data_IF_256655445670
#
_entry.id   IF_256655445670
#
_cell.length_a   1.000
_cell.length_b   1.000
_cell.length_c   1.000
_cell.angle_alpha   90.00
_cell.angle_beta   90.00
_cell.angle_gamma   90.00
#
_symmetry.space_group_name_H-M   'P 1'
#
loop_
_entity.id
_entity.type
_entity.pdbx_description
1 polymer ?
#
# COMPACT_ATOMS: atom_id res chain seq x y z
N UNK A 1 2.86 6.81 -21.83
CA UNK A 1 2.95 6.96 -19.97
C UNK A 1 2.24 6.39 -19.52
N UNK A 2 2.04 5.56 -18.50
CA UNK A 2 1.35 5.02 -17.45
C UNK A 2 0.00 5.31 -17.76
N UNK A 3 -1.31 4.70 -18.10
CA UNK A 3 -2.54 5.31 -17.46
C UNK A 3 -3.05 4.83 -16.38
N UNK A 4 -3.46 5.39 -14.85
CA UNK A 4 -3.41 5.38 -13.83
C UNK A 4 -5.56 5.23 -13.50
N UNK A 5 -6.07 4.02 -13.43
CA UNK A 5 -7.34 4.11 -12.83
C UNK A 5 -7.69 4.74 -11.43
N UNK A 6 -8.50 5.50 -11.47
CA UNK A 6 -8.71 6.01 -9.55
C UNK A 6 -9.91 5.75 -9.53
N UNK A 7 -10.04 4.70 -8.77
CA UNK A 7 -11.46 5.13 -7.63
C UNK A 7 -11.86 6.15 -7.68
N UNK A 8 -12.91 6.46 -8.17
CA UNK A 8 -13.39 8.04 -7.53
C UNK A 8 -14.13 7.98 -6.30
N UNK A 9 -15.14 6.44 -6.24
CA UNK A 9 -15.88 6.20 -5.01
C UNK A 9 -15.47 6.42 -3.70
N UNK A 10 -14.58 5.57 -3.56
CA UNK A 10 -14.07 5.15 -2.53
C UNK A 10 -13.09 6.34 -1.60
N UNK A 11 -13.62 6.54 -0.18
CA UNK A 11 -12.89 7.33 0.84
C UNK A 11 -13.88 8.73 1.22
N UNK A 12 -13.56 9.44 2.24
CA UNK A 12 -14.50 9.61 3.04
C UNK A 12 -15.05 11.30 3.07
N UNK A 13 -14.11 11.75 1.70
CA UNK A 13 -14.63 13.62 0.97
C UNK A 13 -14.83 12.68 -0.97
N UNK A 14 -15.32 11.67 -0.62
CA UNK A 14 -15.07 11.27 -2.31
C UNK A 14 -16.63 11.58 -2.49
N UNK A 15 -16.85 12.03 -3.95
CA UNK A 15 -15.97 12.04 -5.10
C UNK A 15 -15.30 13.31 -5.37
N UNK A 16 -15.51 14.10 -4.60
CA UNK A 16 -14.74 15.63 -4.72
C UNK A 16 -13.21 15.67 -4.75
N UNK A 17 -12.76 15.23 -3.66
CA UNK A 17 -11.26 15.32 -3.50
C UNK A 17 -10.79 14.17 -4.04
N UNK A 18 -11.14 13.27 -4.25
CA UNK A 18 -11.07 12.23 -5.50
C UNK A 18 -10.73 12.81 -6.99
N UNK A 19 -11.69 13.45 -7.13
CA UNK A 19 -11.56 14.50 -8.57
C UNK A 19 -10.35 15.40 -9.07
N UNK A 20 -10.72 16.03 -7.68
CA UNK A 20 -9.76 17.19 -7.19
C UNK A 20 -8.00 16.66 -7.82
N UNK A 21 -8.01 15.80 -6.36
CA UNK A 21 -6.57 15.01 -6.82
C UNK A 21 -6.62 14.28 -8.11
N UNK A 22 -7.40 13.69 -8.70
CA UNK A 22 -7.00 13.47 -10.37
C UNK A 22 -6.78 14.97 -11.52
N UNK A 23 -7.22 15.77 -10.97
CA UNK A 23 -6.87 16.82 -11.89
C UNK A 23 -5.57 17.71 -11.93
N UNK A 24 -5.24 17.31 -10.64
CA UNK A 24 -3.73 17.54 -9.72
C UNK A 24 -2.95 16.90 -10.87
N UNK A 25 -2.80 15.59 -10.66
CA UNK A 25 -2.26 14.53 -11.39
C UNK A 25 -2.45 15.18 -13.19
N UNK A 26 -3.34 14.90 -13.65
CA UNK A 26 -3.70 14.66 -15.27
C UNK A 26 -2.82 16.40 -15.22
N UNK A 27 -2.58 17.10 -14.85
CA UNK A 27 -2.44 18.35 -14.74
C UNK A 27 -0.45 18.70 -14.77
N UNK A 28 -0.15 17.67 -14.23
CA UNK A 28 1.27 17.09 -14.33
C UNK A 28 1.89 15.81 -14.99
N UNK A 29 0.93 15.73 -16.32
CA UNK A 29 1.22 14.92 -17.29
C UNK A 29 0.91 13.34 -17.23
N UNK A 30 0.35 12.84 -15.88
CA UNK A 30 -0.37 11.69 -15.52
C UNK A 30 -1.70 11.43 -16.28
N UNK A 31 -1.70 10.29 -17.41
CA UNK A 31 -2.77 9.30 -17.75
C UNK A 31 -3.46 9.25 -16.84
N UNK A 32 -4.46 9.83 -16.26
CA UNK A 32 -6.05 9.39 -15.04
C UNK A 32 -6.92 9.21 -15.98
N UNK A 33 -7.57 7.99 -15.32
CA UNK A 33 -9.01 7.69 -15.82
C UNK A 33 -9.79 7.50 -14.38
N UNK A 34 -11.30 8.44 -14.35
CA UNK A 34 -11.85 8.15 -13.05
C UNK A 34 -12.70 6.88 -13.28
N UNK A 35 -12.80 5.74 -12.59
CA UNK A 35 -13.89 5.33 -12.08
C UNK A 35 -14.98 4.73 -11.03
N UNK A 36 -16.18 5.34 -11.69
CA UNK A 36 -17.06 5.24 -10.70
C UNK A 36 -18.77 5.69 -11.35
N UNK A 37 -19.37 6.25 -10.47
CA UNK A 37 -21.13 6.93 -10.77
C UNK A 37 -20.87 8.18 -12.22
N UNK A 38 -20.77 7.88 -12.91
CA UNK A 38 -20.63 8.97 -14.52
C UNK A 38 -21.72 10.29 -14.15
N UNK A 39 -23.10 9.85 -13.23
CA UNK A 39 -23.55 10.50 -13.15
C UNK A 39 -23.15 11.80 -12.14
N UNK A 40 -22.84 11.39 -11.04
CA UNK A 40 -21.81 11.89 -10.03
C UNK A 40 -20.77 12.67 -10.56
N UNK A 41 -20.12 12.39 -11.06
CA UNK A 41 -18.54 12.48 -11.76
C UNK A 41 -18.52 13.58 -12.96
N UNK A 42 -19.72 13.28 -13.74
CA UNK A 42 -19.53 14.78 -15.06
C UNK A 42 -19.63 15.79 -14.68
N UNK A 43 -20.61 16.14 -13.83
CA UNK A 43 -20.25 17.41 -13.09
C UNK A 43 -19.24 17.94 -12.46
N UNK A 44 -18.98 17.21 -12.05
CA UNK A 44 -17.68 17.57 -11.39
C UNK A 44 -16.55 17.89 -12.23
N UNK A 45 -16.10 16.81 -12.93
CA UNK A 45 -15.51 16.92 -14.35
C UNK A 45 -15.43 17.98 -15.09
N UNK A 46 -17.15 18.80 -15.54
CA UNK A 46 -17.17 19.68 -16.65
C UNK A 46 -17.02 20.83 -15.86
N UNK A 47 -16.44 21.14 -14.47
CA UNK A 47 -16.41 21.95 -13.87
C UNK A 47 -15.28 22.43 -13.78
N UNK A 48 -14.17 21.76 -14.25
CA UNK A 48 -12.42 21.44 -13.96
C UNK A 48 -11.99 22.13 -15.56
N UNK A 49 -10.97 22.66 -15.76
CA UNK A 49 -10.70 23.32 -16.60
C UNK A 49 -9.34 21.94 -17.43
N UNK A 50 -9.13 20.87 -16.82
CA UNK A 50 -8.37 19.68 -16.92
C UNK A 50 -9.79 18.11 -17.44
N UNK A 51 -9.32 17.51 -19.04
CA UNK A 51 -9.96 16.82 -19.88
C UNK A 51 -9.54 15.41 -18.38
N UNK A 52 -10.88 14.91 -17.94
CA UNK A 52 -10.60 13.97 -17.20
C UNK A 52 -11.41 12.88 -17.79
N UNK A 53 -11.15 11.57 -18.99
CA UNK A 53 -11.84 10.55 -18.97
C UNK A 53 -12.68 9.89 -17.46
N UNK A 54 -13.96 9.56 -18.00
CA UNK A 54 -14.98 8.73 -17.26
C UNK A 54 -15.25 7.46 -17.75
N UNK A 55 -14.90 6.12 -16.81
CA UNK A 55 -15.68 5.15 -16.87
C UNK A 55 -16.26 5.00 -16.12
N UNK A 56 -17.65 4.56 -16.41
CA UNK A 56 -18.85 4.23 -15.53
C UNK A 56 -18.46 2.90 -14.73
N UNK A 57 -19.17 3.27 -13.33
CA UNK A 57 -19.40 1.90 -12.40
C UNK A 57 -20.50 2.24 -11.59
N UNK A 58 -21.57 1.28 -11.53
CA UNK A 58 -22.51 1.68 -10.86
C UNK A 58 -23.04 1.03 -9.33
N UNK A 59 -21.97 0.43 -9.19
CA UNK A 59 -21.79 0.06 -7.24
C UNK A 59 -20.44 0.54 -6.28
N UNK A 60 -20.71 0.74 -5.78
CA UNK A 60 -19.71 0.95 -4.45
C UNK A 60 -19.30 -0.18 -3.43
N UNK A 61 -17.96 -0.44 -3.29
CA UNK A 61 -17.90 -1.54 -1.85
C UNK A 61 -17.91 -0.38 -0.90
N UNK A 62 -18.57 -0.49 0.38
CA UNK A 62 -18.82 0.19 1.44
C UNK A 62 -17.83 0.01 2.78
N UNK A 63 -17.64 0.56 3.39
CA UNK A 63 -16.23 0.67 3.93
C UNK A 63 -17.00 -0.92 5.16
N UNK A 64 -18.06 -0.98 5.74
CA UNK A 64 -19.33 -2.08 6.60
C UNK A 64 -18.88 -3.55 5.77
N UNK A 65 -18.44 -3.38 4.46
CA UNK A 65 -19.18 -4.73 3.51
C UNK A 65 -17.87 -5.63 3.87
N UNK A 66 -18.50 -7.25 3.97
CA UNK A 66 -17.20 -8.47 4.14
C UNK A 66 -16.21 -7.90 2.60
N UNK A 67 -14.81 -7.97 2.53
CA UNK A 67 -14.07 -7.39 1.40
C UNK A 67 -14.26 -8.54 0.21
N UNK A 68 -14.07 -9.76 0.79
CA UNK A 68 -14.28 -11.46 -0.32
C UNK A 68 -15.25 -11.43 -0.59
N UNK A 69 -16.55 -11.37 -0.02
CA UNK A 69 -18.05 -11.29 -0.30
C UNK A 69 -17.85 -10.47 -1.47
N UNK A 70 -17.89 -9.13 -1.30
CA UNK A 70 -18.41 -7.62 -1.97
C UNK A 70 -17.63 -7.36 -3.38
N UNK A 71 -16.18 -8.44 -3.16
CA UNK A 71 -15.49 -7.75 -4.46
C UNK A 71 -16.42 -8.97 -5.71
N UNK A 72 -16.94 -10.32 -4.82
CA UNK A 72 -18.15 -11.45 -5.97
C UNK A 72 -19.19 -10.48 -6.21
N UNK A 73 -19.53 -9.95 -5.35
CA UNK A 73 -21.07 -10.05 -5.43
C UNK A 73 -21.35 -8.90 -6.42
N UNK A 74 -20.62 -7.30 -6.11
CA UNK A 74 -20.80 -6.29 -6.90
C UNK A 74 -19.57 -5.96 -7.32
N UNK A 75 -19.79 -6.15 -8.57
CA UNK A 75 -18.99 -6.57 -9.82
C UNK A 75 -18.49 -5.73 -10.41
N UNK A 76 -19.66 -4.42 -10.63
CA UNK A 76 -19.84 -3.24 -11.21
C UNK A 76 -19.21 -2.34 -10.29
N UNK A 77 -18.95 -2.79 -9.11
CA UNK A 77 -18.09 -1.72 -8.33
C UNK A 77 -16.98 -0.95 -8.68
N UNK A 78 -16.75 0.29 -8.47
CA UNK A 78 -16.00 1.22 -8.97
C UNK A 78 -14.27 0.48 -8.58
N UNK A 79 -14.14 0.29 -7.54
CA UNK A 79 -12.71 -1.21 -7.59
C UNK A 79 -12.90 -2.10 -8.41
N UNK A 80 -13.86 -2.99 -8.49
CA UNK A 80 -13.61 -3.91 -9.09
C UNK A 80 -13.65 -3.85 -10.87
N UNK A 81 -14.44 -2.49 -11.07
CA UNK A 81 -13.78 -1.83 -12.79
C UNK A 81 -12.63 -1.62 -12.76
N UNK A 82 -11.64 -0.43 -12.09
CA UNK A 82 -10.59 -0.55 -11.79
C UNK A 82 -10.03 -1.43 -11.78
N UNK A 83 -9.82 -2.75 -11.02
CA UNK A 83 -8.96 -3.56 -11.43
C UNK A 83 -8.85 -4.26 -12.15
N UNK A 84 -10.61 -4.37 -13.12
CA UNK A 84 -10.75 -5.16 -14.50
C UNK A 84 -10.00 -4.33 -15.57
N UNK A 85 -9.67 -3.48 -15.52
CA UNK A 85 -9.08 -1.93 -16.61
C UNK A 85 -7.34 -2.48 -16.29
N UNK A 86 -7.03 -2.76 -15.22
CA UNK A 86 -6.07 -2.87 -15.30
C UNK A 86 -5.29 -5.02 -15.78
N UNK A 87 -6.35 -5.46 -15.10
CA UNK A 87 -6.21 -7.02 -15.78
C UNK A 87 -6.10 -7.29 -17.73
N UNK A 88 -6.91 -5.88 -18.00
CA UNK A 88 -7.29 -6.29 -19.54
C UNK A 88 -6.04 -5.16 -20.10
N UNK A 89 -5.33 -4.58 -19.97
CA UNK A 89 -4.14 -3.59 -20.03
C UNK A 89 -4.88 -2.29 -20.39
N UNK A 90 -6.53 -1.93 -19.77
CA UNK A 90 -6.88 -0.63 -20.37
C UNK A 90 -6.10 0.20 -19.44
N UNK A 91 -5.61 -0.33 -18.43
CA UNK A 91 -4.75 0.76 -17.65
C UNK A 91 -3.65 0.51 -17.32
N UNK A 92 -2.31 1.03 -16.83
CA UNK A 92 -1.58 -0.07 -16.23
C UNK A 92 -1.24 0.12 -14.59
N UNK A 93 -2.34 0.57 -13.91
CA UNK A 93 -2.04 0.58 -12.76
C UNK A 93 -3.47 1.22 -11.98
N UNK A 94 -3.46 1.18 -10.40
CA UNK A 94 -4.94 1.97 -10.02
C UNK A 94 -4.45 2.29 -8.72
N UNK A 95 -5.51 3.31 -8.42
CA UNK A 95 -5.52 4.12 -6.99
C UNK A 95 -6.91 4.13 -6.44
N UNK A 96 -6.92 3.70 -5.43
CA UNK A 96 -8.03 3.88 -4.62
C UNK A 96 -7.86 4.28 -3.07
N UNK A 97 -8.78 5.18 -2.18
CA UNK A 97 -9.38 5.29 -1.04
C UNK A 97 -10.33 4.73 -0.50
N UNK A 98 -10.82 3.86 -1.13
CA UNK A 98 -11.87 2.81 -0.58
C UNK A 98 -11.30 1.89 0.77
N UNK A 99 -12.22 1.20 1.01
CA UNK A 99 -11.84 -0.28 1.94
C UNK A 99 -10.18 -1.08 1.10
N UNK A 100 -9.19 -0.71 2.30
CA UNK A 100 -7.87 -1.77 2.18
C UNK A 100 -8.38 -3.17 1.66
N UNK A 101 -9.27 -3.69 2.65
CA UNK A 101 -9.80 -5.19 1.73
C UNK A 101 -10.17 -5.53 0.45
N UNK A 102 -10.94 -4.22 0.54
CA UNK A 102 -11.40 -4.35 -1.17
C UNK A 102 -10.55 -4.24 -2.38
N UNK A 103 -9.53 -3.28 -1.86
CA UNK A 103 -8.72 -3.03 -2.81
C UNK A 103 -7.85 -4.76 -2.80
N UNK A 104 -7.53 -4.88 -1.67
CA UNK A 104 -6.42 -5.76 -1.70
C UNK A 104 -7.00 -7.45 -1.92
N UNK A 105 -8.77 -7.26 -2.27
CA UNK A 105 -9.11 -8.64 -2.88
C UNK A 105 -9.43 -8.34 -4.24
N UNK A 106 -9.44 -7.12 -4.84
CA UNK A 106 -9.43 -6.93 -6.23
C UNK A 106 -8.10 -6.83 -6.54
N UNK A 107 -6.75 -6.55 -5.77
CA UNK A 107 -5.82 -6.99 -6.64
C UNK A 107 -5.29 -8.40 -6.89
N UNK A 108 -5.98 -8.90 -5.69
CA UNK A 108 -5.30 -10.61 -5.71
C UNK A 108 -6.31 -11.44 -6.37
N UNK A 109 -7.52 -11.25 -6.83
CA UNK A 109 -8.49 -12.26 -7.86
C UNK A 109 -8.79 -11.62 -8.61
N UNK A 110 -8.97 -10.22 -9.39
CA UNK A 110 -8.49 -9.67 -10.45
C UNK A 110 -7.69 -9.50 -11.15
N UNK A 111 -6.97 -8.67 -10.44
CA UNK A 111 -5.43 -8.39 -11.34
C UNK A 111 -4.63 -9.32 -11.34
N UNK A 112 -4.37 -10.36 -10.43
CA UNK A 112 -3.97 -11.79 -10.34
C UNK A 112 -2.48 -11.41 -9.40
N UNK A 113 -1.51 -12.30 -9.44
CA UNK A 113 -0.23 -12.39 -8.81
C UNK A 113 0.63 -12.53 -10.56
N UNK A 114 1.50 -11.95 -9.90
CA UNK A 114 2.96 -12.37 -10.73
C UNK A 114 3.41 -13.60 -10.53
N UNK A 115 4.20 -14.50 -11.53
CA UNK A 115 4.46 -15.45 -11.80
C UNK A 115 5.45 -15.48 -10.34
N UNK A 116 5.77 -16.67 -9.92
CA UNK A 116 6.50 -17.35 -8.59
C UNK A 116 6.07 -16.61 -7.43
N UNK A 117 4.88 -15.32 -7.31
CA UNK A 117 4.72 -14.78 -6.23
C UNK A 117 3.59 -15.76 -5.26
N UNK A 118 3.71 -16.01 -4.31
CA UNK A 118 3.02 -16.81 -3.44
C UNK A 118 1.60 -16.06 -3.09
N UNK A 119 1.97 -15.30 -2.43
CA UNK A 119 0.78 -14.30 -1.84
C UNK A 119 1.57 -12.48 -2.04
N UNK A 120 0.42 -11.32 -2.35
CA UNK A 120 0.60 -10.09 -2.39
C UNK A 120 1.15 -9.59 -0.92
N UNK A 121 1.58 -8.33 -0.78
CA UNK A 121 2.17 -7.80 0.28
C UNK A 121 1.37 -7.03 0.48
N UNK A 122 1.64 -5.96 1.96
CA UNK A 122 1.17 -4.06 1.40
C UNK A 122 2.01 -4.26 2.12
N UNK A 123 2.89 -3.31 1.18
CA UNK A 123 4.19 -2.46 1.64
C UNK A 123 3.76 -0.75 1.74
N UNK A 124 4.23 -0.39 3.24
CA UNK A 124 3.99 1.06 3.63
C UNK A 124 5.03 1.51 3.67
N UNK A 125 4.81 2.67 3.07
CA UNK A 125 5.89 3.62 3.13
C UNK A 125 5.97 4.53 4.77
N UNK A 126 6.96 4.32 5.65
CA UNK A 126 6.60 5.53 6.63
C UNK A 126 7.09 6.79 6.87
N UNK A 127 6.59 7.53 7.41
CA UNK A 127 7.35 9.14 7.63
C UNK A 127 9.08 8.87 7.70
N UNK A 128 9.58 8.35 8.19
CA UNK A 128 11.03 8.31 8.13
C UNK A 128 11.28 7.67 6.60
N UNK A 129 10.96 7.64 5.48
CA UNK A 129 10.85 6.74 4.29
C UNK A 129 11.28 5.61 4.05
N UNK A 130 11.05 4.38 5.34
CA UNK A 130 11.51 3.08 5.24
C UNK A 130 10.31 2.62 4.52
N UNK A 131 10.51 1.34 3.79
CA UNK A 131 9.57 0.87 3.70
C UNK A 131 9.14 -0.61 4.78
N UNK A 132 7.73 -0.84 5.10
CA UNK A 132 7.61 -2.05 5.76
C UNK A 132 6.50 -2.63 5.49
N UNK A 133 6.93 -4.38 4.88
CA UNK A 133 6.16 -5.50 4.13
C UNK A 133 6.64 -6.37 4.88
N UNK A 134 5.41 -7.28 5.29
CA UNK A 134 3.69 -6.53 4.93
C UNK A 134 3.64 -5.91 6.31
N UNK A 135 2.72 -5.37 5.51
CA UNK A 135 1.50 -3.79 6.93
C UNK A 135 0.23 -4.47 7.21
N UNK A 136 -0.20 -5.40 6.85
CA UNK A 136 -1.53 -6.20 7.08
C UNK A 136 -2.27 -7.15 6.04
N UNK A 137 -1.55 -7.53 4.93
CA UNK A 137 -2.20 -8.46 4.15
C UNK A 137 -2.23 -9.92 4.44
N UNK A 138 -1.45 -10.42 5.55
CA UNK A 138 -1.16 -11.66 5.44
C UNK A 138 -1.20 -11.69 7.00
N UNK A 139 -1.90 -12.45 8.03
CA UNK A 139 -1.96 -12.84 9.36
C UNK A 139 -0.88 -13.93 9.69
N UNK A 140 -0.63 -14.90 8.96
CA UNK A 140 0.09 -16.20 8.87
C UNK A 140 0.91 -15.99 7.78
N UNK A 141 2.13 -15.78 7.86
CA UNK A 141 3.23 -16.30 7.05
C UNK A 141 3.83 -17.21 7.11
N UNK A 142 4.62 -18.26 6.00
CA UNK A 142 5.72 -18.84 5.76
C UNK A 142 7.25 -18.34 5.89
N UNK A 143 8.14 -18.62 6.17
CA UNK A 143 9.75 -18.26 5.84
C UNK A 143 9.59 -17.76 4.59
N UNK A 144 9.70 -18.55 3.21
CA UNK A 144 9.20 -18.38 1.74
C UNK A 144 8.77 -17.25 1.86
N UNK A 145 7.45 -16.83 2.02
CA UNK A 145 6.58 -15.39 1.94
C UNK A 145 7.56 -14.11 2.45
N UNK A 146 8.31 -14.51 3.68
CA UNK A 146 9.40 -13.12 3.92
C UNK A 146 10.25 -12.91 2.61
N UNK A 147 11.13 -13.75 2.48
CA UNK A 147 12.26 -13.81 0.93
C UNK A 147 11.21 -13.09 0.20
N UNK A 148 10.33 -13.33 -0.61
CA UNK A 148 9.82 -12.79 -1.34
C UNK A 148 9.01 -11.28 -1.18
N UNK A 149 8.68 -11.31 0.30
CA UNK A 149 8.17 -9.78 0.70
C UNK A 149 9.91 -9.10 0.63
N UNK A 150 10.95 -9.37 0.90
CA UNK A 150 12.32 -8.71 0.61
C UNK A 150 12.46 -8.19 -0.94
N UNK A 151 12.15 -9.46 -1.35
CA UNK A 151 12.34 -8.85 -3.11
C UNK A 151 11.44 -7.96 -3.46
N UNK A 152 9.73 -8.26 -3.23
CA UNK A 152 9.64 -7.23 -3.48
C UNK A 152 8.90 -5.80 -3.08
N UNK A 153 9.60 -5.43 -1.93
CA UNK A 153 10.03 -4.77 -0.79
C UNK A 153 10.67 -3.79 -1.68
N UNK A 154 12.26 -4.17 -1.38
CA UNK A 154 13.74 -4.46 -2.36
C UNK A 154 13.55 -3.15 -3.81
N UNK A 155 12.14 -4.32 -4.35
CA UNK A 155 12.01 -3.10 -6.09
C UNK A 155 11.50 -2.12 -5.36
N UNK A 156 9.84 -1.82 -4.54
CA UNK A 156 9.15 -0.79 -4.09
C UNK A 156 10.62 0.31 -3.69
N UNK A 157 11.45 0.12 -3.13
CA UNK A 157 12.69 0.99 -2.31
C UNK A 157 13.42 1.45 -3.31
N UNK A 158 13.62 0.63 -4.67
CA UNK A 158 14.87 1.36 -5.11
C UNK A 158 13.79 1.82 -6.39
N UNK A 159 12.38 1.56 -6.77
CA UNK A 159 12.03 3.19 -7.01
C UNK A 159 11.39 3.87 -6.40
N UNK A 160 10.87 4.27 -5.53
CA UNK A 160 10.25 5.06 -4.76
C UNK A 160 11.77 6.29 -3.72
N UNK A 161 12.78 5.42 -3.58
CA UNK A 161 13.88 6.23 -3.32
C UNK A 161 15.54 6.47 -4.44
N UNK A 162 15.22 6.00 -5.84
CA UNK A 162 16.20 5.65 -6.60
C UNK A 162 17.10 5.19 -6.02
N UNK A 163 17.09 4.13 -5.09
CA UNK A 163 18.17 3.83 -4.54
C UNK A 163 18.98 2.02 -5.20
N UNK A 164 19.61 2.19 -5.35
CA UNK A 164 20.52 1.05 -6.17
C UNK A 164 20.86 0.03 -5.03
N UNK A 165 20.34 -1.20 -4.88
CA UNK A 165 20.62 -2.24 -4.00
C UNK A 165 20.10 -2.16 -2.09
N UNK A 166 19.34 -1.62 -2.15
CA UNK A 166 18.26 -1.36 -0.99
C UNK A 166 18.36 -1.84 0.02
N UNK A 167 18.61 -1.88 0.96
CA UNK A 167 18.89 -2.55 2.48
C UNK A 167 17.87 -3.10 2.67
N UNK A 168 17.99 -4.62 3.30
CA UNK A 168 16.56 -5.14 3.77
C UNK A 168 16.97 -5.54 5.17
N UNK A 169 16.13 -5.09 6.28
CA UNK A 169 16.34 -5.68 7.06
C UNK A 169 15.24 -7.02 7.81
N UNK A 170 15.29 -7.76 8.55
CA UNK A 170 14.17 -8.89 9.22
C UNK A 170 13.83 -8.01 10.24
N UNK A 171 12.38 -7.72 10.70
CA UNK A 171 12.17 -7.10 11.75
C UNK A 171 12.36 -8.32 12.48
N UNK A 172 12.29 -7.78 14.14
CA UNK A 172 13.00 -8.91 14.94
C UNK A 172 12.97 -7.82 16.52
N UNK A 173 12.79 -9.15 17.44
CA UNK A 173 13.02 -8.68 18.98
C UNK A 173 14.21 -8.38 19.43
N UNK A 174 15.56 -8.28 18.79
CA UNK A 174 16.94 -7.98 18.97
C UNK A 174 17.25 -8.15 17.30
N UNK A 175 18.88 -7.60 17.35
CA UNK A 175 19.65 -7.49 16.22
C UNK A 175 20.47 -9.26 15.75
N UNK A 176 20.34 -10.30 17.34
CA UNK A 176 21.20 -11.17 16.80
C UNK A 176 20.84 -12.42 15.97
N UNK A 177 21.57 -13.00 15.22
CA UNK A 177 20.66 -13.81 14.50
C UNK A 177 19.64 -15.28 14.90
N UNK A 178 19.61 -15.67 16.09
CA UNK A 178 19.44 -16.69 16.72
C UNK A 178 17.69 -16.16 17.55
N UNK A 179 17.37 -14.70 17.03
CA UNK A 179 16.32 -14.24 17.83
C UNK A 179 15.03 -14.08 17.04
N UNK A 180 13.89 -14.16 17.57
CA UNK A 180 12.37 -14.08 16.88
C UNK A 180 11.81 -15.74 17.42
N UNK A 181 10.79 -15.74 16.83
CA UNK A 181 9.83 -17.35 16.50
C UNK A 181 10.81 -18.00 15.37
N UNK A 182 10.58 -19.15 15.18
CA UNK A 182 10.34 -19.90 13.88
C UNK A 182 10.36 -19.61 13.16
N UNK A 183 9.35 -18.74 12.75
CA UNK A 183 9.01 -17.79 11.19
C UNK A 183 10.66 -17.10 11.21
N UNK A 184 11.10 -15.98 11.84
CA UNK A 184 11.56 -15.24 11.64
C UNK A 184 12.63 -15.68 11.78
N UNK A 185 13.88 -17.03 12.40
CA UNK A 185 14.53 -17.88 12.45
C UNK A 185 14.78 -18.30 11.02
N UNK A 186 13.77 -19.34 10.53
CA UNK A 186 14.00 -19.89 9.40
C UNK A 186 13.94 -18.53 8.24
N UNK A 187 13.69 -17.87 8.11
CA UNK A 187 12.95 -16.79 7.26
C UNK A 187 14.70 -16.12 7.37
N UNK A 188 15.08 -15.69 8.44
CA UNK A 188 16.82 -15.51 8.34
C UNK A 188 17.49 -16.12 7.97
N UNK A 189 17.63 -17.83 7.79
CA UNK A 189 18.89 -18.38 6.81
C UNK A 189 18.45 -18.30 5.40
N UNK A 190 17.16 -18.42 5.11
CA UNK A 190 16.90 -17.91 3.51
C UNK A 190 17.27 -17.09 2.95
N UNK A 191 16.87 -15.17 3.71
CA UNK A 191 16.83 -14.10 3.69
C UNK A 191 18.86 -14.26 3.33
N UNK A 192 19.84 -14.83 3.97
CA UNK A 192 20.65 -14.79 4.36
C UNK A 192 22.07 -15.67 2.96
N UNK A 193 21.03 -16.36 2.73
CA UNK A 193 21.22 -17.08 1.67
C UNK A 193 20.97 -16.80 0.29
N UNK A 194 20.36 -15.77 0.76
CA UNK A 194 19.77 -14.96 -1.29
C UNK A 194 20.43 -13.74 -1.64
N UNK A 195 21.24 -14.12 -2.51
CA UNK A 195 22.17 -13.48 -3.62
C UNK A 195 21.27 -12.11 -4.02
N UNK A 196 20.15 -12.53 -4.39
CA UNK A 196 19.18 -11.37 -4.78
C UNK A 196 18.85 -9.89 -4.10
N UNK A 197 19.27 -10.14 -2.39
CA UNK A 197 18.72 -9.20 -1.17
C UNK A 197 19.81 -8.92 -0.43
N UNK A 198 19.89 -7.96 -0.34
CA UNK A 198 20.92 -6.73 0.26
C UNK A 198 20.87 -7.18 1.54
N UNK A 199 20.51 -8.15 2.51
CA UNK A 199 20.23 -8.78 3.54
C UNK A 199 21.03 -8.16 4.45
N UNK A 200 20.82 -7.22 5.30
CA UNK A 200 21.83 -6.61 6.43
C UNK A 200 21.32 -7.35 8.04
N UNK A 201 20.47 -8.70 8.24
CA UNK A 201 20.06 -9.12 9.48
C UNK A 201 19.13 -8.93 10.15
N UNK A 202 18.80 -9.06 11.29
CA UNK A 202 17.52 -8.43 12.01
C UNK A 202 17.93 -6.84 12.36
N UNK A 203 16.89 -6.30 12.29
CA UNK A 203 16.15 -5.16 12.69
C UNK A 203 15.09 -5.37 13.61
N UNK A 204 15.46 -3.71 15.02
CA UNK A 204 14.81 -3.32 15.90
C UNK A 204 13.10 -2.66 15.53
N UNK A 205 12.23 -2.31 15.87
CA UNK A 205 11.06 -1.38 15.52
C UNK A 205 11.26 -0.16 15.91
N UNK A 206 12.73 0.16 17.04
CA UNK A 206 13.27 1.11 17.36
C UNK A 206 14.37 2.17 15.84
N UNK A 207 14.50 1.14 15.17
CA UNK A 207 15.44 1.52 14.21
C UNK A 207 14.87 2.28 12.68
N UNK A 208 13.54 2.04 12.69
CA UNK A 208 12.74 2.74 12.08
C UNK A 208 12.90 4.13 11.77
N UNK A 209 13.51 4.89 12.90
CA UNK A 209 14.35 6.52 13.17
C UNK A 209 15.65 6.38 12.85
N UNK A 210 16.38 5.43 12.37
CA UNK A 210 17.49 5.31 11.94
C UNK A 210 17.79 5.05 10.50
N UNK A 211 18.79 5.08 9.47
CA UNK A 211 19.34 4.45 8.61
C UNK A 211 19.86 3.15 8.59
N UNK A 212 19.36 2.33 9.28
CA UNK A 212 19.91 0.67 9.22
C UNK A 212 20.03 -0.46 8.46
N UNK A 213 18.15 0.13 7.72
CA UNK A 213 17.46 -0.38 6.61
C UNK A 213 16.56 0.53 6.18
N UNK A 214 16.53 0.31 4.48
CA UNK A 214 15.32 0.72 3.50
C UNK A 214 14.47 0.03 3.43
N UNK A 215 14.86 -1.70 3.86
CA UNK A 215 13.40 -2.31 3.61
C UNK A 215 12.80 -2.93 4.83
N UNK A 216 11.98 -3.21 5.31
CA UNK A 216 11.82 -3.83 6.49
C UNK A 216 10.80 -5.03 6.37
N UNK A 217 11.46 -6.19 6.85
CA UNK A 217 10.42 -7.02 6.53
C UNK A 217 10.12 -8.10 7.30
N UNK A 218 8.58 -8.14 7.49
CA UNK A 218 7.94 -8.65 9.06
C UNK A 218 6.41 -9.74 7.87
N UNK A 219 6.09 -10.04 8.69
CA UNK A 219 5.00 -10.82 9.15
C UNK A 219 3.30 -9.59 9.01
N UNK A 220 2.54 -9.75 8.26
CA UNK A 220 1.41 -8.79 8.40
C UNK A 220 0.54 -8.90 9.44
N UNK A 221 0.39 -9.43 10.65
CA UNK A 221 0.55 -9.10 11.92
C UNK A 221 1.17 -8.50 12.68
N UNK A 222 2.66 -8.90 12.58
CA UNK A 222 3.30 -7.76 13.48
C UNK A 222 3.22 -6.25 12.71
N UNK A 223 3.36 -6.34 10.95
CA UNK A 223 3.31 -4.87 10.60
C UNK A 223 2.54 -4.03 11.13
N UNK A 224 0.86 -4.69 10.63
CA UNK A 224 0.47 -3.68 10.84
C UNK A 224 0.49 -3.15 12.10
N UNK A 225 0.40 -3.90 13.50
CA UNK A 225 0.54 -3.34 14.84
C UNK A 225 1.72 -1.93 14.54
N UNK A 226 2.74 -2.13 14.48
CA UNK A 226 4.08 -1.45 14.46
C UNK A 226 3.58 0.03 13.09
N UNK A 227 2.64 -0.23 12.16
CA UNK A 227 2.04 1.12 11.71
C UNK A 227 1.51 1.84 12.27
N UNK A 228 0.19 1.31 13.46
CA UNK A 228 -0.68 1.58 14.03
C UNK A 228 -0.77 2.24 15.11
N UNK A 229 1.01 1.45 15.94
CA UNK A 229 1.21 2.44 16.93
C UNK A 229 2.15 3.45 16.72
N UNK A 230 2.86 3.30 15.23
CA UNK A 230 3.58 4.02 14.74
C UNK A 230 2.76 5.57 14.70
N UNK A 231 1.46 5.51 13.76
CA UNK A 231 0.74 6.29 13.82
C UNK A 231 0.14 7.35 14.99
N UNK A 232 -0.13 5.92 16.00
CA UNK A 232 -0.45 6.25 16.88
C UNK A 232 0.02 7.50 17.85
N UNK A 233 1.72 7.12 18.08
CA UNK A 233 2.34 8.11 18.70
C UNK A 233 2.31 9.19 17.87
N UNK A 234 2.82 9.26 16.77
CA UNK A 234 3.01 10.47 15.83
C UNK A 234 1.78 11.54 16.18
N UNK A 235 0.37 11.09 16.37
CA UNK A 235 -0.72 11.83 16.62
C UNK A 235 -0.78 12.23 17.66
N UNK A 236 -0.34 11.21 18.76
CA UNK A 236 -0.20 11.93 20.37
C UNK A 236 0.87 12.85 20.90
N UNK A 237 2.18 13.06 20.01
CA UNK A 237 3.00 13.95 19.65
C UNK A 237 3.00 15.10 19.39
N UNK A 238 2.27 15.05 18.13
CA UNK A 238 1.49 16.23 17.35
C UNK A 238 0.91 16.80 18.16
N UNK A 239 -0.62 16.44 19.02
CA UNK A 239 -0.96 16.91 20.21
C UNK A 239 -0.91 17.99 20.72
N UNK A 240 0.39 16.87 21.69
CA UNK A 240 1.09 17.49 23.17
C UNK A 240 2.08 18.39 22.45
N UNK A 241 2.83 18.52 21.42
CA UNK A 241 3.42 20.15 20.84
C UNK A 241 2.18 21.38 20.81
N UNK A 242 1.23 20.52 19.99
CA UNK A 242 -0.26 21.59 19.60
C UNK A 242 -0.52 22.33 20.98
N UNK A 243 -0.60 21.44 21.89
CA UNK A 243 -1.33 22.24 23.19
C UNK A 243 -0.18 22.72 24.08
N UNK A 244 1.18 22.54 23.98
CA UNK A 244 2.07 22.90 24.86
C UNK A 244 2.18 25.09 24.07
N UNK A 245 2.07 24.61 22.75
CA UNK A 245 2.58 25.82 21.90
C UNK A 245 0.85 26.72 22.40
N UNK A 246 0.14 26.39 22.06
CA UNK A 246 -1.31 27.27 22.45
C UNK A 246 -1.63 27.73 24.06
N UNK A 247 -0.91 26.84 24.92
CA UNK A 247 -0.68 27.30 26.60
C UNK A 247 -0.02 28.50 26.67
N UNK A 248 1.05 29.14 25.99
CA UNK A 248 1.47 29.96 26.33
C UNK A 248 1.10 31.18 25.59
N UNK A 249 -0.13 31.52 25.06
CA UNK A 249 -1.13 32.60 24.32
C UNK A 249 -2.13 33.05 25.47
#
# INVERSE_FOLDING_TARGET
>A
MPRIAVDAMGGDQAPHEIVAGAALAAARGIDVVLVGDAGRLQPLVDALDTALPVHHASEVIEMADDPAVAIREKKDSSIAVAARLVRDGAADGMVSAGSTGGVMAAAAFLIGRLPGISRPAIASVFPTGHIVIDAGANLECKPHHLLQFAVMGSAVAAVYHSRVNPRVGLLNIGEEDGKGRDLEKDAFALLAAAPAVNFVGNVEGRDLANETADVFVTDGFTGNVLLKTSEGVGRALYRMIMTSLSANE
#
